data_IF_957290543971
#
_entry.id   IF_957290543971
#
_cell.length_a   1.000
_cell.length_b   1.000
_cell.length_c   1.000
_cell.angle_alpha   90.00
_cell.angle_beta   90.00
_cell.angle_gamma   90.00
#
_symmetry.space_group_name_H-M   'P 1'
#
loop_
_entity.id
_entity.type
_entity.pdbx_description
1 polymer ?
#
# COMPACT_ATOMS: atom_id res chain seq x y z
N UNK A 1 50.07 20.74 7.46
CA UNK A 1 49.11 20.49 8.58
C UNK A 1 47.93 19.58 8.03
N UNK A 2 48.02 18.15 7.88
CA UNK A 2 46.79 17.50 7.54
C UNK A 2 45.79 17.63 8.99
N UNK A 3 44.66 18.07 8.76
CA UNK A 3 43.77 18.62 9.86
C UNK A 3 43.11 16.82 9.43
N UNK A 4 43.85 15.91 10.81
CA UNK A 4 42.88 14.58 11.27
C UNK A 4 41.61 14.80 11.34
N UNK A 5 40.60 14.64 10.84
CA UNK A 5 39.18 14.67 10.92
C UNK A 5 38.81 13.34 11.92
N UNK A 6 38.72 13.68 12.89
CA UNK A 6 38.32 12.59 13.64
C UNK A 6 36.70 11.67 13.33
N UNK A 7 37.50 10.34 14.10
CA UNK A 7 35.91 9.47 13.98
C UNK A 7 34.82 9.79 14.08
N UNK A 8 34.20 10.61 15.15
CA UNK A 8 32.87 10.66 15.90
C UNK A 8 32.74 12.16 14.02
N UNK A 9 33.67 13.00 13.58
CA UNK A 9 33.23 13.99 12.48
C UNK A 9 32.93 13.34 11.37
N UNK A 10 33.85 12.20 11.20
CA UNK A 10 33.44 11.28 10.03
C UNK A 10 32.50 10.68 10.04
N UNK A 11 32.19 10.16 11.08
CA UNK A 11 30.66 9.39 10.98
C UNK A 11 29.69 10.23 10.82
N UNK A 12 29.64 11.58 10.90
CA UNK A 12 28.83 12.76 11.21
C UNK A 12 28.48 12.84 9.62
N UNK A 13 29.41 13.31 9.21
CA UNK A 13 29.47 13.66 7.43
C UNK A 13 29.05 12.59 6.76
N UNK A 14 29.90 11.26 7.14
CA UNK A 14 29.03 10.22 5.92
C UNK A 14 27.66 10.04 6.69
N UNK A 15 27.25 10.07 7.66
CA UNK A 15 25.62 10.23 7.77
C UNK A 15 24.87 11.56 7.08
N UNK A 16 25.16 12.56 7.12
CA UNK A 16 24.96 13.95 6.61
C UNK A 16 24.91 13.66 4.92
N UNK A 17 25.93 13.17 4.45
CA UNK A 17 25.81 12.56 2.88
C UNK A 17 24.86 11.58 2.58
N UNK A 18 24.80 10.80 3.50
CA UNK A 18 23.91 9.66 3.43
C UNK A 18 22.23 9.88 2.92
N UNK A 19 22.18 11.20 4.46
CA UNK A 19 20.50 11.89 4.29
C UNK A 19 20.35 12.48 2.65
N UNK A 20 21.44 13.72 2.61
CA UNK A 20 21.42 14.54 1.54
C UNK A 20 21.05 13.36 0.04
N UNK A 21 21.67 12.35 -0.31
CA UNK A 21 21.65 11.53 -1.47
C UNK A 21 20.12 10.70 -1.29
N UNK A 22 19.77 10.40 -0.07
CA UNK A 22 18.42 10.04 -0.32
C UNK A 22 17.46 11.13 -0.44
N UNK A 23 17.76 12.34 0.00
CA UNK A 23 16.66 13.43 -0.28
C UNK A 23 16.63 13.47 -1.74
N UNK A 24 17.83 13.78 -2.15
CA UNK A 24 18.08 14.26 -4.12
C UNK A 24 17.27 12.83 -4.41
N UNK A 25 17.41 11.80 -4.21
CA UNK A 25 16.42 10.52 -4.81
C UNK A 25 14.94 10.83 -4.83
N UNK A 26 14.63 11.33 -3.41
CA UNK A 26 13.44 11.45 -3.04
C UNK A 26 12.26 12.64 -3.71
N UNK A 27 13.27 13.47 -4.08
CA UNK A 27 13.25 14.52 -4.67
C UNK A 27 12.99 14.51 -6.13
N UNK A 28 13.81 13.77 -6.73
CA UNK A 28 13.76 13.73 -8.25
C UNK A 28 12.03 13.36 -8.66
N UNK A 29 11.91 14.35 -9.62
CA UNK A 29 10.54 14.23 -10.74
C UNK A 29 10.34 14.11 -11.97
N UNK A 30 11.92 13.63 -12.18
CA UNK A 30 11.87 13.66 -14.08
C UNK A 30 11.09 12.42 -14.28
N UNK A 31 10.78 11.48 -13.65
CA UNK A 31 9.35 10.24 -14.45
C UNK A 31 8.07 10.61 -13.76
N UNK A 32 7.32 10.08 -14.71
CA UNK A 32 5.83 9.88 -14.33
C UNK A 32 5.58 8.96 -12.95
N UNK A 33 4.63 8.96 -12.61
CA UNK A 33 4.01 8.76 -11.25
C UNK A 33 3.77 7.03 -11.59
N UNK A 34 3.55 6.79 -12.83
CA UNK A 34 3.35 5.77 -13.45
C UNK A 34 3.64 5.24 -15.00
N UNK A 35 3.98 3.90 -15.70
CA UNK A 35 4.15 3.98 -16.62
C UNK A 35 3.67 2.68 -17.25
N UNK A 36 3.98 2.54 -18.45
CA UNK A 36 3.20 2.02 -19.62
C UNK A 36 1.50 1.60 -19.07
N UNK A 37 0.50 2.51 -19.04
CA UNK A 37 -0.79 2.84 -18.75
C UNK A 37 -0.91 3.21 -17.70
N UNK A 38 -0.50 2.05 -16.87
CA UNK A 38 -1.11 2.11 -15.05
C UNK A 38 -0.39 1.34 -14.30
N UNK A 39 1.15 1.12 -14.82
CA UNK A 39 2.15 0.04 -13.38
C UNK A 39 2.41 1.66 -12.75
N UNK A 40 3.12 1.18 -11.57
CA UNK A 40 3.42 2.17 -10.87
C UNK A 40 4.94 1.99 -10.44
N UNK A 41 5.19 3.51 -10.65
CA UNK A 41 6.92 3.86 -10.71
C UNK A 41 7.06 3.51 -9.15
N UNK A 42 7.49 2.46 -8.58
CA UNK A 42 7.77 2.07 -7.41
C UNK A 42 9.40 2.93 -6.48
N UNK A 43 10.00 3.57 -7.69
CA UNK A 43 11.49 3.91 -6.74
C UNK A 43 11.36 4.64 -6.02
N UNK A 44 10.63 5.54 -5.22
CA UNK A 44 10.44 6.15 -4.05
C UNK A 44 10.53 5.55 -2.71
N UNK A 45 9.68 4.30 -3.37
CA UNK A 45 8.93 2.82 -1.73
C UNK A 45 10.30 2.73 -1.90
N UNK A 46 11.35 1.80 -2.83
CA UNK A 46 12.18 1.08 -2.64
C UNK A 46 13.20 1.84 -1.70
N UNK A 47 13.26 3.15 -2.21
CA UNK A 47 14.73 4.32 -1.24
C UNK A 47 13.87 4.52 -0.02
N UNK A 48 12.87 4.58 0.04
CA UNK A 48 12.58 4.53 2.01
C UNK A 48 12.36 2.80 2.46
N UNK A 49 12.20 1.85 1.62
CA UNK A 49 12.47 0.84 2.27
C UNK A 49 14.26 0.23 2.87
N UNK A 50 15.18 0.56 2.04
CA UNK A 50 16.20 0.06 1.82
C UNK A 50 16.92 1.05 2.47
N UNK A 51 16.36 2.76 2.78
CA UNK A 51 17.45 3.42 4.12
C UNK A 51 16.70 2.87 5.27
N UNK A 52 15.42 2.23 5.47
CA UNK A 52 14.98 2.33 6.59
C UNK A 52 15.47 0.57 7.18
N UNK A 53 16.27 -0.22 6.20
CA UNK A 53 16.96 -1.17 6.71
C UNK A 53 18.24 -1.28 6.56
N UNK A 54 18.56 0.39 6.25
CA UNK A 54 20.02 0.59 6.68
C UNK A 54 21.23 0.19 5.70
N UNK A 55 20.80 0.14 4.51
CA UNK A 55 21.13 0.01 3.02
C UNK A 55 22.12 1.22 2.64
N UNK A 56 23.73 0.96 2.12
CA UNK A 56 24.26 2.08 2.16
C UNK A 56 23.66 2.95 0.61
N UNK A 57 24.11 4.37 1.17
CA UNK A 57 23.59 5.24 0.25
C UNK A 57 23.96 4.61 -1.42
N UNK A 58 25.10 3.87 -1.66
CA UNK A 58 25.36 3.55 -3.15
C UNK A 58 24.67 2.81 -3.32
N UNK A 59 23.89 1.60 -2.49
CA UNK A 59 23.27 0.86 -3.19
C UNK A 59 22.02 1.32 -3.49
N UNK A 60 21.38 2.51 -2.71
CA UNK A 60 20.06 2.53 -2.59
C UNK A 60 20.34 3.37 -3.82
N UNK A 61 21.37 4.14 -4.21
CA UNK A 61 21.35 5.33 -5.72
C UNK A 61 21.69 4.00 -6.43
N UNK A 62 21.92 2.93 -6.57
CA UNK A 62 21.97 1.80 -7.70
C UNK A 62 20.24 1.57 -7.87
N UNK A 63 20.22 0.81 -6.65
CA UNK A 63 19.19 0.38 -6.91
C UNK A 63 18.08 1.49 -8.17
N UNK A 64 18.16 2.43 -7.37
CA UNK A 64 16.88 3.75 -8.22
C UNK A 64 17.68 3.74 -9.51
N UNK A 65 18.52 4.32 -9.83
CA UNK A 65 19.12 3.87 -10.88
C UNK A 65 18.44 2.62 -12.15
N UNK A 66 19.00 2.01 -11.53
CA UNK A 66 18.57 0.24 -12.36
C UNK A 66 17.00 0.39 -12.34
N UNK A 67 16.51 0.57 -11.67
CA UNK A 67 14.68 -0.06 -11.83
C UNK A 67 14.52 1.76 -12.56
N UNK A 68 14.82 2.90 -12.57
CA UNK A 68 14.68 3.82 -13.64
C UNK A 68 15.05 3.38 -15.25
N UNK A 69 15.98 2.80 -15.46
CA UNK A 69 16.00 2.04 -16.56
C UNK A 69 15.89 1.73 -16.95
N UNK A 70 15.36 -0.24 -16.02
CA UNK A 70 15.13 -1.71 -16.60
C UNK A 70 14.20 -1.71 -15.29
N UNK A 71 12.94 -1.64 -14.78
CA UNK A 71 12.02 -1.81 -13.84
C UNK A 71 11.47 -3.63 -13.63
N UNK A 72 11.23 -4.39 -12.82
CA UNK A 72 10.99 -5.77 -12.86
C UNK A 72 10.16 -6.34 -13.75
N UNK A 73 9.23 -5.38 -14.83
CA UNK A 73 9.05 -5.76 -15.76
C UNK A 73 9.41 -5.52 -17.19
N UNK A 74 10.40 -5.08 -17.27
CA UNK A 74 11.23 -4.91 -18.44
C UNK A 74 11.10 -3.23 -19.42
N UNK A 75 10.90 -2.83 -18.35
CA UNK A 75 10.16 -1.23 -18.80
C UNK A 75 11.19 -0.41 -18.15
N UNK A 76 11.97 0.66 -18.95
CA UNK A 76 12.06 1.61 -18.20
C UNK A 76 11.11 2.62 -17.92
N UNK A 77 11.08 4.01 -16.76
CA UNK A 77 10.42 4.36 -16.31
C UNK A 77 10.02 5.93 -17.57
N UNK A 78 9.06 5.88 -17.38
CA UNK A 78 8.71 7.30 -18.36
C UNK A 78 8.65 8.33 -18.04
N UNK A 79 8.83 9.78 -19.11
CA UNK A 79 9.17 10.68 -18.44
C UNK A 79 7.71 11.37 -17.78
N UNK A 80 7.85 12.97 -17.21
CA UNK A 80 6.76 13.68 -16.97
C UNK A 80 5.81 13.55 -18.32
N UNK A 81 4.52 13.37 -17.70
CA UNK A 81 3.37 13.59 -18.87
C UNK A 81 2.95 15.01 -18.51
N UNK A 82 2.55 15.89 -19.97
CA UNK A 82 2.09 17.19 -19.82
C UNK A 82 0.75 16.85 -18.95
N UNK A 83 0.23 18.50 -18.36
CA UNK A 83 -1.11 18.30 -17.81
C UNK A 83 -1.89 19.10 -19.01
N UNK A 84 -2.96 18.37 -19.07
CA UNK A 84 -4.11 18.71 -19.68
C UNK A 84 -5.13 19.58 -19.10
N UNK A 85 -5.08 20.13 -17.66
CA UNK A 85 -5.34 21.72 -16.96
C UNK A 85 -5.06 22.09 -16.04
N UNK A 86 -4.71 23.38 -15.86
CA UNK A 86 -4.81 23.40 -14.02
C UNK A 86 -5.52 23.56 -13.21
N UNK A 87 -4.96 22.87 -12.23
CA UNK A 87 -6.05 22.45 -10.71
C UNK A 87 -5.84 23.45 -10.17
N UNK A 88 -7.33 23.60 -9.24
CA UNK A 88 -7.75 24.80 -8.63
C UNK A 88 -8.46 23.87 -7.45
N UNK A 89 -9.09 24.65 -6.55
CA UNK A 89 -10.01 24.02 -5.23
C UNK A 89 -11.20 23.46 -6.05
N UNK A 90 -11.49 24.53 -6.91
CA UNK A 90 -13.08 24.11 -7.18
C UNK A 90 -13.09 22.92 -8.10
N UNK A 91 -11.83 22.29 -8.88
CA UNK A 91 -11.88 21.05 -10.27
C UNK A 91 -11.38 20.13 -9.61
N UNK A 92 -10.36 20.02 -8.37
CA UNK A 92 -9.39 19.29 -8.08
C UNK A 92 -10.17 17.91 -7.96
N UNK A 93 -11.17 17.75 -7.27
CA UNK A 93 -11.72 16.77 -6.74
C UNK A 93 -12.78 15.66 -8.18
N UNK A 94 -12.87 17.03 -9.29
CA UNK A 94 -13.48 16.55 -10.54
C UNK A 94 -12.74 15.77 -10.83
N UNK A 95 -11.47 15.73 -10.59
CA UNK A 95 -9.80 14.72 -11.43
C UNK A 95 -10.05 13.41 -11.09
N UNK A 96 -10.52 12.62 -9.65
CA UNK A 96 -10.51 11.72 -8.95
C UNK A 96 -10.91 10.43 -10.14
N UNK A 97 -9.68 9.79 -10.16
CA UNK A 97 -9.36 8.54 -10.75
C UNK A 97 -9.40 8.97 -12.59
N UNK A 98 -9.46 10.08 -12.97
CA UNK A 98 -9.41 10.23 -14.16
C UNK A 98 -7.99 9.79 -15.24
N UNK A 99 -6.63 9.84 -14.12
CA UNK A 99 -5.67 9.61 -14.46
C UNK A 99 -5.02 10.42 -15.46
N UNK A 100 -5.30 11.85 -15.08
CA UNK A 100 -4.72 13.12 -15.89
C UNK A 100 -3.81 14.32 -15.26
N UNK A 101 -3.19 15.20 -15.69
CA UNK A 101 -2.32 16.04 -14.98
C UNK A 101 -2.01 15.71 -13.71
N UNK A 102 -1.52 14.91 -13.64
CA UNK A 102 -0.80 14.18 -12.14
C UNK A 102 0.45 16.22 -12.47
N UNK A 103 1.20 16.52 -12.75
CA UNK A 103 2.22 17.39 -12.71
C UNK A 103 1.54 18.89 -11.69
N UNK A 104 0.06 18.75 -12.46
CA UNK A 104 -0.75 20.40 -11.92
C UNK A 104 -1.11 19.94 -10.76
N UNK A 105 -1.71 18.39 -10.63
CA UNK A 105 -2.38 18.50 -9.19
C UNK A 105 -1.08 18.51 -8.15
N UNK A 106 0.11 17.78 -8.48
CA UNK A 106 1.74 18.19 -7.86
C UNK A 106 1.60 19.43 -7.16
N UNK A 107 1.72 20.71 -8.28
CA UNK A 107 1.88 22.13 -7.77
C UNK A 107 0.65 22.77 -7.59
N UNK A 108 -0.81 22.27 -6.99
CA UNK A 108 -1.40 22.59 -6.10
C UNK A 108 -1.41 21.95 -5.19
N UNK A 109 -1.00 20.85 -4.92
CA UNK A 109 -1.31 20.22 -3.50
C UNK A 109 0.43 21.19 -2.88
N UNK A 110 1.62 21.55 -3.70
CA UNK A 110 2.59 21.99 -3.24
C UNK A 110 2.21 23.39 -2.57
N UNK A 111 1.40 23.84 -3.14
CA UNK A 111 1.00 25.95 -3.22
C UNK A 111 0.08 25.85 -1.97
N UNK A 112 -0.86 24.60 -1.48
CA UNK A 112 -1.90 24.42 -0.66
C UNK A 112 -1.17 24.20 0.87
N UNK A 113 -0.24 23.32 0.57
CA UNK A 113 0.96 22.76 1.76
C UNK A 113 1.85 23.86 2.28
N UNK A 114 1.99 24.64 1.61
CA UNK A 114 2.93 25.67 1.40
C UNK A 114 2.42 27.02 1.72
N UNK A 115 1.04 27.09 1.94
CA UNK A 115 -0.06 28.07 2.22
C UNK A 115 -0.65 27.91 3.79
N UNK A 116 -1.33 26.21 3.99
CA UNK A 116 -2.32 26.37 4.58
C UNK A 116 -1.16 25.35 5.99
N UNK A 117 -0.33 24.94 5.37
CA UNK A 117 0.56 23.64 6.40
C UNK A 117 -0.12 22.24 6.15
N UNK A 118 0.97 21.27 5.95
CA UNK A 118 0.71 19.74 5.97
C UNK A 118 -0.57 19.15 6.69
N UNK A 119 -0.58 19.73 8.10
CA UNK A 119 -1.87 18.92 8.65
C UNK A 119 -2.95 19.43 8.51
N UNK A 120 -3.34 20.99 7.97
CA UNK A 120 -4.34 21.37 7.72
C UNK A 120 -4.52 20.86 6.48
N UNK A 121 -3.69 20.74 5.46
CA UNK A 121 -4.03 19.96 4.12
C UNK A 121 -4.81 18.87 4.57
N UNK A 122 -4.29 17.71 4.93
CA UNK A 122 -4.55 16.40 5.32
C UNK A 122 -5.57 16.04 6.48
N UNK A 123 -6.24 16.83 6.99
CA UNK A 123 -7.66 17.40 7.81
C UNK A 123 -8.57 17.60 6.47
N UNK A 124 -8.42 18.58 5.60
CA UNK A 124 -8.95 19.17 4.75
C UNK A 124 -9.55 17.75 3.32
N UNK A 125 -8.52 17.30 3.06
CA UNK A 125 -8.45 16.70 1.48
C UNK A 125 -8.61 15.39 2.04
N UNK A 126 -8.05 13.93 3.35
CA UNK A 126 -8.14 12.76 3.27
C UNK A 126 -9.75 12.34 3.82
N UNK A 127 -10.88 13.57 4.33
CA UNK A 127 -12.00 12.36 4.12
C UNK A 127 -12.73 12.19 2.40
N UNK A 128 -12.04 12.97 1.93
CA UNK A 128 -12.68 12.81 0.41
C UNK A 128 -11.43 12.17 -0.29
N UNK A 129 -10.59 11.68 -0.01
CA UNK A 129 -9.22 10.53 -0.31
C UNK A 129 -9.54 9.30 0.09
N UNK A 130 -9.40 8.88 1.12
CA UNK A 130 -9.22 7.98 1.80
C UNK A 130 -10.18 6.71 0.91
N UNK A 131 -11.40 7.17 1.10
CA UNK A 131 -12.49 6.34 0.30
C UNK A 131 -11.60 5.93 -0.52
N UNK A 132 -10.88 6.55 -1.40
CA UNK A 132 -10.47 6.22 -3.11
C UNK A 132 -8.95 5.03 -2.22
N UNK A 133 -8.86 4.93 -1.65
CA UNK A 133 -7.31 4.48 -1.24
C UNK A 133 -7.06 2.74 -1.72
N UNK A 134 -7.74 2.42 -2.23
CA UNK A 134 -7.51 1.13 -3.28
C UNK A 134 -7.24 1.25 -4.45
N UNK A 135 -6.84 2.71 -5.23
CA UNK A 135 -6.29 3.34 -6.16
C UNK A 135 -4.95 2.79 -6.57
N UNK A 136 -5.07 2.36 -7.56
CA UNK A 136 -3.65 1.70 -8.19
C UNK A 136 -2.85 1.01 -8.11
N UNK A 137 -4.27 0.05 -7.15
CA UNK A 137 -3.32 -1.05 -6.43
C UNK A 137 -2.85 -0.93 -5.19
N UNK A 138 -3.94 0.36 -4.55
CA UNK A 138 -3.49 0.62 -3.35
C UNK A 138 -1.80 1.91 -3.00
N UNK A 139 -1.24 1.33 -4.36
CA UNK A 139 -0.33 2.04 -4.52
C UNK A 139 0.09 3.59 -3.85
N UNK A 140 -0.94 4.68 -4.53
CA UNK A 140 -0.97 5.86 -4.02
C UNK A 140 -1.53 6.23 -2.86
N UNK A 141 -2.27 5.13 -1.91
CA UNK A 141 -2.06 5.53 -0.80
C UNK A 141 -0.59 5.01 -0.14
N UNK A 142 0.25 3.87 -0.84
CA UNK A 142 1.30 3.53 0.24
C UNK A 142 2.08 4.68 -0.21
N UNK A 143 2.39 5.64 -1.34
CA UNK A 143 3.31 6.98 -1.35
C UNK A 143 2.96 7.67 -0.63
N UNK A 144 1.68 8.32 -0.19
CA UNK A 144 1.68 9.01 0.64
C UNK A 144 1.93 8.90 1.98
N UNK A 145 1.49 7.41 2.66
CA UNK A 145 1.86 7.37 3.67
C UNK A 145 2.92 6.92 4.25
N UNK A 146 3.85 6.64 3.10
CA UNK A 146 5.43 6.23 3.35
C UNK A 146 6.08 7.65 3.14
N UNK A 147 5.91 8.64 2.12
CA UNK A 147 6.33 10.22 2.57
C UNK A 147 6.28 10.43 3.79
N UNK A 148 4.75 10.24 4.41
CA UNK A 148 4.83 10.89 5.64
C UNK A 148 5.84 9.84 6.70
N UNK A 149 6.00 8.61 6.73
CA UNK A 149 6.58 7.79 7.65
C UNK A 149 8.12 8.58 7.47
N UNK A 150 8.82 9.12 6.45
CA UNK A 150 10.02 9.14 5.89
C UNK A 150 9.95 10.57 6.31
N UNK A 151 9.24 11.64 5.97
CA UNK A 151 8.58 12.56 6.38
C UNK A 151 9.30 13.54 5.06
N UNK A 152 9.09 13.11 3.93
CA UNK A 152 9.88 13.97 2.58
C UNK A 152 8.68 14.60 1.76
N UNK A 153 9.45 15.83 2.16
CA UNK A 153 7.63 17.04 1.10
C UNK A 153 7.39 16.74 -0.29
N UNK A 154 8.30 16.30 -1.16
CA UNK A 154 7.76 16.06 -2.32
C UNK A 154 6.96 14.73 -2.43
N UNK A 155 7.51 13.58 -1.56
CA UNK A 155 6.85 12.59 -1.78
C UNK A 155 5.47 12.34 -1.23
N UNK A 156 5.32 13.51 -0.10
CA UNK A 156 4.15 13.64 0.55
C UNK A 156 3.14 14.42 -0.58
N UNK A 157 3.25 15.46 -1.34
CA UNK A 157 2.96 16.10 -2.08
C UNK A 157 2.28 15.05 -3.37
N UNK A 158 3.52 14.09 -3.95
CA UNK A 158 2.54 13.25 -5.24
C UNK A 158 2.07 12.52 -4.68
N UNK A 159 2.18 12.33 -3.58
CA UNK A 159 1.08 11.17 -2.57
C UNK A 159 -0.17 11.74 -2.83
N UNK A 160 -0.22 13.03 -2.36
CA UNK A 160 -1.51 13.62 -2.50
C UNK A 160 -2.28 13.44 -3.93
N UNK A 161 -1.42 13.97 -4.74
CA UNK A 161 -2.20 14.06 -6.16
C UNK A 161 -1.98 12.54 -6.61
N UNK A 162 -1.86 11.52 -6.35
CA UNK A 162 -1.66 10.36 -6.23
C UNK A 162 -3.18 9.77 -5.92
N UNK A 163 -3.37 10.13 -4.90
CA UNK A 163 -4.80 9.60 -4.13
C UNK A 163 -6.03 10.27 -5.26
N UNK A 164 -5.39 11.64 -5.93
CA UNK A 164 -6.58 12.31 -6.72
C UNK A 164 -6.62 11.33 -8.26
N UNK A 165 -5.11 11.06 -8.98
CA UNK A 165 -5.12 10.73 -10.08
C UNK A 165 -5.42 9.66 -10.00
N UNK A 166 -5.54 8.40 -9.26
CA UNK A 166 -5.62 6.95 -9.31
C UNK A 166 -6.87 6.83 -8.24
N UNK A 167 -7.79 7.13 -7.91
CA UNK A 167 -8.88 7.12 -7.13
C UNK A 167 -9.86 6.07 -7.53
N UNK A 168 -10.53 4.96 -6.42
CA UNK A 168 -10.76 4.39 -6.94
C UNK A 168 -11.91 3.80 -5.05
N UNK A 169 -12.89 3.92 -4.98
CA UNK A 169 -14.28 4.08 -3.84
C UNK A 169 -13.81 2.97 -3.46
N UNK A 170 -13.49 2.48 -2.06
CA UNK A 170 -13.87 1.21 -1.25
C UNK A 170 -15.35 1.59 -1.01
N UNK A 171 -16.37 2.78 -1.05
CA UNK A 171 -17.27 2.63 -1.20
C UNK A 171 -18.09 2.84 0.75
N UNK A 172 -17.07 3.84 1.21
CA UNK A 172 -17.88 3.64 3.01
C UNK A 172 -18.94 3.76 3.16
N UNK A 173 -19.72 4.27 2.47
CA UNK A 173 -21.29 4.75 2.51
C UNK A 173 -21.97 3.28 2.51
N UNK A 174 -21.96 2.19 1.93
CA UNK A 174 -22.42 1.24 2.25
C UNK A 174 -21.85 0.29 3.29
N UNK A 175 -20.87 0.83 4.10
CA UNK A 175 -21.05 0.19 5.22
C UNK A 175 -22.19 -0.23 6.81
N UNK A 176 -22.54 -0.71 7.00
CA UNK A 176 -24.00 -0.69 8.23
C UNK A 176 -23.06 -1.62 9.52
N UNK A 177 -23.48 -1.41 10.57
CA UNK A 177 -23.15 -2.60 11.56
C UNK A 177 -23.92 -3.64 11.55
N UNK A 178 -23.29 -4.85 11.80
CA UNK A 178 -23.61 -6.03 11.74
C UNK A 178 -22.62 -7.23 12.70
N UNK A 179 -24.07 -8.03 13.34
CA UNK A 179 -23.57 -8.72 14.27
C UNK A 179 -22.89 -10.27 13.39
N UNK A 180 -23.19 -10.42 11.93
CA UNK A 180 -23.11 -11.31 11.18
C UNK A 180 -22.09 -11.50 11.26
N UNK A 181 -20.89 -10.63 11.06
CA UNK A 181 -19.27 -10.65 11.15
C UNK A 181 -18.74 -10.42 12.47
N UNK A 182 -19.23 -10.73 13.82
CA UNK A 182 -19.00 -10.45 14.91
C UNK A 182 -17.37 -11.59 15.21
N UNK A 183 -16.70 -10.80 15.75
CA UNK A 183 -15.46 -11.15 16.47
C UNK A 183 -15.17 -10.53 17.59
N UNK A 184 -14.00 -10.84 18.33
CA UNK A 184 -13.15 -9.90 19.44
C UNK A 184 -12.63 -9.50 18.69
N UNK A 185 -11.77 -9.32 17.58
CA UNK A 185 -11.24 -8.36 16.89
C UNK A 185 -10.78 -8.79 15.68
N UNK A 186 -10.04 -8.33 14.80
CA UNK A 186 -10.04 -7.79 13.28
C UNK A 186 -9.66 -9.75 12.71
N UNK A 187 -8.83 -10.60 13.04
CA UNK A 187 -8.74 -11.96 12.64
C UNK A 187 -9.96 -12.63 12.51
N UNK A 188 -10.55 -12.61 14.37
CA UNK A 188 -11.99 -13.55 14.24
C UNK A 188 -13.02 -13.19 13.72
N UNK A 189 -13.43 -11.76 13.14
CA UNK A 189 -14.10 -11.21 12.44
C UNK A 189 -14.10 -11.64 11.08
N UNK A 190 -12.87 -11.81 10.47
CA UNK A 190 -12.15 -12.07 9.40
C UNK A 190 -12.70 -14.06 8.82
N UNK A 191 -11.90 -14.83 10.21
CA UNK A 191 -12.92 -16.23 10.12
C UNK A 191 -14.06 -16.48 10.04
N UNK A 192 -14.89 -15.79 10.76
CA UNK A 192 -16.49 -15.21 10.84
C UNK A 192 -16.54 -14.99 9.15
N UNK A 193 -16.26 -14.46 8.32
CA UNK A 193 -16.62 -13.40 6.93
C UNK A 193 -16.28 -14.59 6.19
N UNK A 194 -14.84 -15.59 6.34
CA UNK A 194 -14.89 -16.47 5.45
C UNK A 194 -15.77 -17.96 5.83
N UNK A 195 -16.00 -17.77 7.03
CA UNK A 195 -17.33 -19.21 7.33
C UNK A 195 -18.21 -19.25 6.72
N UNK A 196 -18.74 -17.63 6.73
CA UNK A 196 -19.86 -17.30 5.60
C UNK A 196 -20.26 -17.01 4.34
N UNK A 197 -18.68 -17.23 4.18
CA UNK A 197 -18.77 -17.51 2.58
C UNK A 197 -18.83 -19.02 2.29
N UNK A 198 -18.32 -19.87 2.94
CA UNK A 198 -17.81 -21.03 2.78
C UNK A 198 -19.70 -22.06 3.34
N UNK A 199 -20.58 -21.17 3.82
CA UNK A 199 -21.88 -21.77 4.09
C UNK A 199 -22.66 -21.75 2.59
N UNK A 200 -22.40 -20.81 1.72
CA UNK A 200 -22.79 -20.91 0.49
C UNK A 200 -21.47 -20.18 -0.89
N UNK A 201 -20.76 -21.44 -0.86
CA UNK A 201 -19.57 -21.49 -1.64
C UNK A 201 -19.96 -21.28 -3.14
N UNK A 202 -21.31 -21.77 -3.43
CA UNK A 202 -21.91 -21.43 -5.21
C UNK A 202 -22.42 -20.21 -5.47
N UNK A 203 -22.27 -19.48 -4.63
CA UNK A 203 -22.60 -18.58 -4.32
C UNK A 203 -21.86 -17.40 -4.74
N UNK A 204 -21.14 -17.24 -3.86
CA UNK A 204 -19.45 -16.74 -3.07
C UNK A 204 -18.98 -16.78 -4.97
N UNK A 205 -18.59 -18.14 -5.34
CA UNK A 205 -18.00 -18.74 -6.60
C UNK A 205 -18.83 -17.99 -7.65
N UNK A 206 -19.93 -17.72 -7.82
CA UNK A 206 -20.86 -17.16 -8.98
C UNK A 206 -20.87 -15.63 -8.99
N UNK A 207 -20.25 -15.06 -7.80
CA UNK A 207 -20.34 -13.64 -7.59
C UNK A 207 -19.11 -13.31 -8.09
N UNK A 208 -18.03 -13.77 -7.84
CA UNK A 208 -16.06 -13.65 -8.22
C UNK A 208 -16.33 -13.91 -9.85
N UNK A 209 -16.98 -14.75 -10.24
CA UNK A 209 -16.90 -15.47 -11.41
C UNK A 209 -17.85 -14.00 -12.52
N UNK A 210 -18.74 -13.22 -12.03
CA UNK A 210 -19.16 -12.04 -12.70
C UNK A 210 -18.18 -10.95 -12.91
N UNK A 211 -17.13 -10.40 -11.52
CA UNK A 211 -16.05 -9.86 -11.44
C UNK A 211 -15.04 -10.33 -12.39
N UNK A 212 -14.43 -11.45 -12.48
CA UNK A 212 -13.63 -12.36 -13.31
C UNK A 212 -14.15 -12.10 -14.76
N UNK A 213 -15.03 -12.14 -15.01
CA UNK A 213 -15.81 -11.82 -16.55
C UNK A 213 -16.23 -10.46 -17.15
N UNK A 214 -15.76 -9.29 -16.40
CA UNK A 214 -16.66 -8.18 -16.88
C UNK A 214 -17.83 -8.15 -16.88
N UNK A 215 -18.79 -8.51 -16.34
CA UNK A 215 -19.97 -8.72 -16.54
C UNK A 215 -20.81 -7.26 -15.60
N UNK A 216 -19.81 -6.56 -15.02
CA UNK A 216 -19.94 -5.54 -14.35
C UNK A 216 -19.73 -3.99 -15.21
N UNK A 217 -20.91 -3.65 -15.14
CA UNK A 217 -21.08 -1.91 -15.84
C UNK A 217 -19.80 -1.15 -15.77
N UNK A 218 -18.78 -0.95 -16.15
CA UNK A 218 -17.43 0.01 -15.86
C UNK A 218 -18.06 1.42 -15.27
N UNK A 219 -18.92 1.82 -15.60
CA UNK A 219 -19.59 2.67 -14.90
C UNK A 219 -20.00 2.71 -13.49
N UNK A 220 -20.27 1.87 -12.94
CA UNK A 220 -20.60 1.35 -11.66
C UNK A 220 -18.62 1.48 -10.82
N UNK A 221 -18.10 1.22 -11.12
CA UNK A 221 -17.03 1.69 -10.56
C UNK A 221 -16.13 3.18 -10.44
N UNK A 222 -16.49 3.72 -11.55
CA UNK A 222 -15.81 5.30 -11.53
C UNK A 222 -14.07 4.97 -12.27
N UNK A 223 -14.18 3.76 -12.21
CA UNK A 223 -12.33 3.38 -12.94
C UNK A 223 -12.11 4.05 -14.17
N UNK A 224 -10.62 4.21 -14.54
CA UNK A 224 -10.10 4.49 -15.66
C UNK A 224 -10.21 3.67 -16.81
N UNK A 225 -10.80 3.62 -17.91
CA UNK A 225 -10.79 2.76 -18.98
C UNK A 225 -9.12 1.70 -18.76
N UNK A 226 -8.26 2.53 -18.80
CA UNK A 226 -7.17 1.70 -18.91
C UNK A 226 -6.75 0.66 -18.24
N UNK A 227 -7.55 0.96 -17.06
CA UNK A 227 -6.96 -0.47 -16.18
C UNK A 227 -7.65 -1.92 -16.36
N UNK A 228 -8.82 -1.82 -17.59
CA UNK A 228 -9.27 -3.37 -17.92
C UNK A 228 -7.49 -4.10 -18.61
N UNK A 229 -6.47 -3.34 -19.26
CA UNK A 229 -5.21 -4.01 -19.61
C UNK A 229 -4.64 -4.76 -18.35
N UNK A 230 -4.69 -3.99 -17.47
CA UNK A 230 -4.37 -4.02 -16.01
C UNK A 230 -4.23 -6.13 -15.59
N UNK A 231 -5.75 -6.14 -16.22
CA UNK A 231 -6.67 -7.12 -15.09
C UNK A 231 -7.10 -7.34 -13.76
N UNK A 232 -5.74 -7.30 -13.06
CA UNK A 232 -5.82 -7.15 -11.26
C UNK A 232 -6.57 -6.05 -11.06
N UNK A 233 -6.20 -4.80 -11.04
CA UNK A 233 -6.53 -3.46 -10.90
C UNK A 233 -8.38 -3.31 -11.20
N UNK A 234 -8.48 -3.67 -12.29
CA UNK A 234 -9.69 -3.36 -12.62
C UNK A 234 -10.83 -4.34 -12.35
N UNK A 235 -10.27 -5.64 -11.49
CA UNK A 235 -10.94 -6.60 -11.15
C UNK A 235 -11.07 -6.01 -9.34
N UNK A 236 -10.05 -5.78 -8.74
CA UNK A 236 -10.42 -5.15 -7.45
C UNK A 236 -11.21 -3.79 -7.71
N UNK A 237 -11.00 -2.88 -8.51
CA UNK A 237 -12.24 -1.83 -8.92
C UNK A 237 -13.40 -2.22 -8.79
N UNK A 238 -13.94 -3.36 -9.55
CA UNK A 238 -14.80 -3.92 -10.20
C UNK A 238 -15.55 -4.70 -8.68
N UNK A 239 -15.04 -5.49 -7.96
CA UNK A 239 -15.59 -5.87 -6.75
C UNK A 239 -15.87 -5.15 -5.73
N UNK A 240 -14.80 -3.98 -5.29
CA UNK A 240 -15.43 -2.90 -4.55
C UNK A 240 -16.73 -2.19 -5.10
N UNK A 241 -16.72 -1.74 -6.34
CA UNK A 241 -18.24 -0.86 -6.81
C UNK A 241 -19.18 -2.02 -6.64
N UNK A 242 -19.10 -3.05 -7.29
CA UNK A 242 -20.18 -4.14 -6.66
C UNK A 242 -20.86 -4.56 -5.66
N UNK A 243 -20.21 -4.14 -4.70
CA UNK A 243 -20.39 -5.01 -3.64
C UNK A 243 -20.38 -6.33 -2.95
N UNK A 244 -20.15 -6.35 -1.56
CA UNK A 244 -20.33 -7.79 -1.59
C UNK A 244 -21.19 -7.48 0.64
N UNK A 245 -22.68 -8.01 0.63
CA UNK A 245 -22.76 -7.94 2.07
C UNK A 245 -22.23 -7.99 3.43
N UNK A 246 -21.05 -9.03 3.04
CA UNK A 246 -19.85 -9.22 3.95
C UNK A 246 -18.90 -7.80 4.05
N UNK A 247 -18.41 -7.18 2.50
CA UNK A 247 -17.13 -6.16 2.72
C UNK A 247 -18.01 -4.93 2.94
N UNK A 248 -19.43 -4.97 3.52
CA UNK A 248 -20.19 -3.70 3.61
C UNK A 248 -20.48 -4.45 5.08
N UNK A 249 -20.73 -5.25 6.10
CA UNK A 249 -20.20 -5.33 7.41
C UNK A 249 -19.28 -4.74 8.74
N UNK A 250 -19.61 -4.05 9.44
CA UNK A 250 -18.64 -3.21 10.01
C UNK A 250 -18.51 -4.23 11.49
N UNK A 251 -17.83 -4.97 12.20
CA UNK A 251 -17.72 -5.33 13.19
C UNK A 251 -18.16 -4.64 13.98
N UNK A 252 -18.14 -5.05 15.68
CA UNK A 252 -18.51 -4.06 16.72
C UNK A 252 -16.59 -3.74 17.37
N UNK A 253 -16.03 -3.98 17.05
CA UNK A 253 -14.58 -3.61 17.37
C UNK A 253 -13.87 -2.70 16.95
N UNK A 254 -14.12 -2.91 15.83
CA UNK A 254 -13.93 -1.48 14.64
C UNK A 254 -14.28 -0.17 14.98
N UNK A 255 -15.56 -0.39 15.91
CA UNK A 255 -16.45 0.59 15.91
C UNK A 255 -15.63 1.28 17.71
N UNK A 256 -15.84 0.69 18.68
CA UNK A 256 -15.60 0.04 20.03
C UNK A 256 -14.68 0.25 20.89
N UNK A 257 -13.51 -0.64 19.88
CA UNK A 257 -12.31 -0.48 20.70
C UNK A 257 -11.31 0.57 20.39
N UNK A 258 -10.31 0.40 21.40
CA UNK A 258 -8.91 1.79 20.78
C UNK A 258 -8.43 1.69 19.74
N UNK A 259 -8.09 3.34 19.59
CA UNK A 259 -7.67 3.08 17.62
C UNK A 259 -6.16 1.78 17.93
N UNK A 260 -5.68 1.86 19.06
CA UNK A 260 -4.53 0.80 18.88
C UNK A 260 -4.35 -0.34 18.58
N UNK A 261 -5.80 -0.76 19.77
CA UNK A 261 -5.74 -2.07 19.55
C UNK A 261 -6.56 -2.17 18.05
N UNK A 262 -7.30 -1.61 17.35
CA UNK A 262 -7.86 -1.91 16.04
C UNK A 262 -6.81 -1.85 14.33
N UNK A 263 -6.00 -1.07 15.06
CA UNK A 263 -4.37 -0.90 14.33
C UNK A 263 -3.64 -2.11 14.32
N UNK A 264 -3.25 -2.51 15.66
CA UNK A 264 -2.69 -3.75 16.30
C UNK A 264 -3.48 -5.19 15.58
N UNK A 265 -4.72 -5.14 15.71
CA UNK A 265 -5.31 -6.12 15.36
C UNK A 265 -5.71 -6.36 13.42
N UNK A 266 -5.81 -5.06 13.06
CA UNK A 266 -5.14 -5.38 11.78
C UNK A 266 -4.45 -6.04 10.82
N UNK A 267 -3.18 -5.41 11.84
CA UNK A 267 -1.65 -5.69 11.17
C UNK A 267 -1.50 -6.94 11.15
N UNK A 268 -1.97 -7.61 12.68
CA UNK A 268 -1.63 -9.27 12.81
C UNK A 268 -2.79 -10.25 11.89
N UNK A 269 -3.81 -9.13 11.54
CA UNK A 269 -4.57 -9.77 10.49
C UNK A 269 -4.27 -10.46 9.02
N UNK A 270 -3.64 -8.87 8.85
CA UNK A 270 -3.03 -8.53 7.57
C UNK A 270 -1.80 -9.90 6.97
N UNK A 271 -1.08 -9.68 8.16
CA UNK A 271 0.17 -11.13 8.59
C UNK A 271 -0.18 -12.23 8.16
N UNK A 272 -1.62 -12.45 8.97
CA UNK A 272 -1.90 -13.86 9.14
C UNK A 272 -2.89 -14.52 7.34
N UNK A 273 -2.92 -13.30 7.32
CA UNK A 273 -3.57 -13.40 5.56
C UNK A 273 -2.56 -13.35 4.68
N UNK A 274 -1.51 -12.58 4.42
CA UNK A 274 -0.16 -13.52 3.91
C UNK A 274 0.64 -14.24 4.34
N UNK A 275 0.46 -15.46 5.68
CA UNK A 275 1.31 -16.66 6.18
C UNK A 275 0.17 -17.70 5.64
N UNK A 276 -1.15 -17.19 5.09
CA UNK A 276 -2.04 -18.25 4.48
C UNK A 276 -1.72 -18.25 2.71
N UNK A 277 -0.69 -17.87 1.88
CA UNK A 277 -0.25 -18.04 0.88
C UNK A 277 1.18 -17.07 0.76
N UNK A 278 2.14 -17.67 1.31
CA UNK A 278 3.48 -17.23 1.63
C UNK A 278 3.87 -16.61 0.36
N UNK A 279 4.10 -15.32 0.23
CA UNK A 279 4.96 -15.28 -0.95
C UNK A 279 3.64 -14.45 -1.84
N UNK A 280 2.27 -14.35 -1.73
CA UNK A 280 1.63 -14.05 -2.40
C UNK A 280 1.72 -12.22 -3.02
N UNK A 281 1.79 -12.14 -3.74
CA UNK A 281 2.06 -10.38 -4.10
C UNK A 281 0.86 -9.39 -4.00
N UNK A 282 -0.75 -10.20 -3.98
CA UNK A 282 -1.44 -9.42 -3.45
C UNK A 282 -2.00 -9.02 -2.29
N UNK A 283 -2.03 -10.40 -1.31
CA UNK A 283 -1.45 -10.08 0.21
C UNK A 283 -0.58 -9.16 0.65
N UNK A 284 0.59 -9.22 -0.09
CA UNK A 284 1.90 -8.48 0.35
C UNK A 284 1.31 -6.80 0.99
N UNK A 285 0.56 -6.59 -0.19
CA UNK A 285 0.13 -5.29 -0.64
C UNK A 285 -0.41 -5.21 0.81
N UNK A 286 -1.76 -5.83 1.19
CA UNK A 286 -2.29 -5.59 2.37
C UNK A 286 -1.62 -5.04 3.84
N UNK A 287 -0.34 -5.16 3.87
CA UNK A 287 0.96 -5.19 4.74
C UNK A 287 1.33 -3.71 4.51
N UNK A 288 2.09 -3.82 3.22
CA UNK A 288 2.43 -2.35 2.81
C UNK A 288 1.35 -1.02 2.73
N UNK A 289 -0.02 -0.94 2.40
CA UNK A 289 -0.75 -0.19 2.22
C UNK A 289 -1.51 -0.12 3.81
N UNK A 290 -1.92 -0.73 4.73
CA UNK A 290 -1.46 -0.70 5.97
C UNK A 290 -0.79 -0.14 6.83
N UNK A 291 0.18 -0.07 6.67
CA UNK A 291 1.04 0.60 7.52
C UNK A 291 0.90 2.03 6.43
N UNK A 292 1.00 2.57 5.27
CA UNK A 292 0.71 3.60 5.39
C UNK A 292 -0.59 3.82 5.68
N UNK A 293 -1.87 3.77 5.59
CA UNK A 293 -2.93 4.04 6.38
C UNK A 293 -2.56 4.09 7.74
N UNK A 294 -2.32 3.67 8.85
CA UNK A 294 -1.91 3.64 9.93
C UNK A 294 -1.44 5.06 9.87
N UNK A 295 0.03 5.49 9.26
CA UNK A 295 1.01 6.86 8.97
C UNK A 295 -0.27 7.98 8.69
N UNK A 296 -0.65 7.57 7.47
CA UNK A 296 -1.84 9.32 7.47
C UNK A 296 -2.72 9.34 8.40
N UNK A 297 -3.67 7.55 9.12
CA UNK A 297 -4.83 8.28 10.11
C UNK A 297 -3.79 8.67 11.43
N UNK A 298 -2.44 8.70 12.11
CA UNK A 298 -1.80 9.31 12.76
C UNK A 298 -1.78 10.88 12.49
N UNK A 299 -1.73 11.17 11.79
CA UNK A 299 -1.21 12.52 11.43
C UNK A 299 -2.81 13.71 11.05
N UNK A 300 -4.07 12.66 11.22
CA UNK A 300 -5.53 13.28 11.01
C UNK A 300 -6.17 13.65 12.40
N UNK A 301 -6.84 14.83 12.82
CA UNK A 301 -7.79 14.97 14.11
C UNK A 301 -8.33 13.57 13.78
N UNK A 302 -8.73 13.49 15.50
CA UNK A 302 -8.93 12.44 16.32
C UNK A 302 -10.44 11.83 15.50
N UNK A 303 -11.48 12.63 15.20
CA UNK A 303 -12.72 12.78 14.82
C UNK A 303 -12.90 11.84 13.37
N UNK A 304 -11.47 11.77 12.62
CA UNK A 304 -11.57 11.45 11.43
C UNK A 304 -10.33 10.01 11.48
N UNK A 305 -10.20 9.94 12.26
CA UNK A 305 -8.41 8.40 12.50
C UNK A 305 -9.79 6.67 12.28
N UNK A 306 -10.91 6.96 12.82
CA UNK A 306 -11.44 5.51 12.67
C UNK A 306 -11.72 5.39 11.24
N UNK A 307 -12.34 6.31 10.38
CA UNK A 307 -13.22 6.12 8.99
C UNK A 307 -12.14 5.73 8.49
N UNK A 308 -10.44 6.21 8.57
CA UNK A 308 -9.43 5.24 7.54
C UNK A 308 -9.13 4.12 8.05
N UNK A 309 -9.70 3.37 9.38
CA UNK A 309 -9.36 2.39 9.85
C UNK A 309 -10.62 1.49 8.91
N UNK A 310 -11.55 1.99 8.74
CA UNK A 310 -13.19 1.20 8.46
C UNK A 310 -12.62 1.32 6.64
N UNK A 311 -12.41 2.12 5.92
CA UNK A 311 -12.05 2.03 4.95
C UNK A 311 -11.00 0.68 4.44
N UNK A 312 -10.21 0.97 5.49
CA UNK A 312 -9.24 -0.42 4.84
C UNK A 312 -9.89 -1.57 5.19
N UNK A 313 -11.03 -1.78 6.09
CA UNK A 313 -11.33 -3.20 6.52
C UNK A 313 -12.29 -3.80 4.85
N UNK A 314 -13.07 -2.36 4.72
CA UNK A 314 -13.63 -3.23 3.51
C UNK A 314 -13.18 -2.69 2.10
N UNK A 315 -12.03 -2.18 2.05
CA UNK A 315 -11.35 -2.49 0.79
C UNK A 315 -10.43 -3.58 1.24
N UNK A 316 -9.65 -4.26 2.09
CA UNK A 316 -9.14 -5.44 2.41
C UNK A 316 -9.85 -6.77 2.15
N UNK A 317 -11.03 -6.56 2.34
CA UNK A 317 -12.00 -7.39 2.19
C UNK A 317 -12.12 -7.79 0.58
N UNK A 318 -12.56 -6.27 -0.11
CA UNK A 318 -12.73 -6.20 -1.35
C UNK A 318 -11.63 -7.03 -2.50
N UNK A 319 -10.11 -6.58 -1.85
CA UNK A 319 -9.18 -7.10 -2.41
C UNK A 319 -9.35 -8.45 -2.64
N UNK A 320 -9.35 -9.44 -1.35
CA UNK A 320 -9.65 -10.49 -1.25
C UNK A 320 -10.22 -11.42 -1.97
N UNK A 321 -11.93 -10.59 -2.02
CA UNK A 321 -12.83 -11.26 -2.78
C UNK A 321 -12.84 -10.98 -3.83
N UNK A 322 -11.52 -9.89 -4.49
CA UNK A 322 -11.88 -9.73 -5.73
C UNK A 322 -11.41 -11.29 -6.53
N UNK A 323 -10.28 -12.17 -6.37
CA UNK A 323 -9.58 -13.29 -6.43
C UNK A 323 -10.96 -14.09 -7.12
N UNK A 324 -12.10 -14.35 -6.27
CA UNK A 324 -13.28 -15.52 -5.71
C UNK A 324 -11.96 -16.51 -4.90
N UNK A 325 -10.80 -16.78 -4.66
CA UNK A 325 -10.20 -17.50 -3.51
C UNK A 325 -9.11 -16.78 -2.74
N UNK A 326 -10.01 -16.99 -1.27
CA UNK A 326 -10.05 -16.46 -0.05
C UNK A 326 -9.32 -17.56 0.64
N UNK A 327 -8.71 -17.53 1.56
CA UNK A 327 -7.69 -18.37 2.42
C UNK A 327 -9.20 -19.27 3.16
N UNK A 328 -8.76 -20.29 3.72
CA UNK A 328 -10.46 -20.55 4.15
C UNK A 328 -10.05 -20.54 5.57
N UNK A 329 -11.44 -20.85 6.12
CA UNK A 329 -11.64 -20.70 7.49
C UNK A 329 -10.77 -21.53 8.50
N UNK A 330 -10.22 -22.73 8.06
CA UNK A 330 -9.69 -23.70 8.94
C UNK A 330 -8.42 -23.18 9.20
N UNK A 331 -7.79 -22.82 7.85
CA UNK A 331 -6.35 -22.36 7.79
C UNK A 331 -5.92 -21.16 8.54
N UNK A 332 -7.08 -19.90 8.30
CA UNK A 332 -6.78 -19.08 8.88
C UNK A 332 -6.36 -18.91 10.93
N UNK A 333 -7.80 -19.78 11.25
CA UNK A 333 -8.12 -20.32 12.68
C UNK A 333 -6.90 -21.54 12.90
N UNK A 334 -5.89 -21.90 12.21
CA UNK A 334 -4.76 -22.47 12.92
C UNK A 334 -3.72 -21.54 12.62
N UNK A 335 -3.60 -20.81 11.83
CA UNK A 335 -2.47 -19.80 11.72
C UNK A 335 -2.57 -19.12 12.86
N UNK A 336 -4.02 -18.73 13.30
CA UNK A 336 -4.32 -17.88 14.66
C UNK A 336 -3.65 -18.37 15.68
N UNK A 337 -4.23 -19.40 15.58
CA UNK A 337 -3.71 -20.52 16.90
C UNK A 337 -2.74 -20.63 17.19
N UNK A 338 -1.56 -20.97 15.77
CA UNK A 338 -0.11 -20.82 16.32
C UNK A 338 0.34 -19.72 16.50
N UNK A 339 -0.14 -18.61 16.02
CA UNK A 339 1.18 -17.30 16.33
C UNK A 339 0.57 -16.49 17.23
N UNK A 340 -0.50 -16.34 17.86
CA UNK A 340 -1.66 -15.15 18.46
C UNK A 340 -0.74 -15.36 19.95
N UNK A 341 0.57 -16.09 20.17
CA UNK A 341 0.62 -15.92 21.55
C UNK A 341 2.29 -15.67 20.87
N UNK A 342 2.69 -16.63 20.50
CA UNK A 342 4.36 -16.68 19.59
C UNK A 342 4.89 -15.38 19.79
N UNK A 343 6.04 -15.35 20.38
CA UNK A 343 7.03 -13.56 20.65
C UNK A 343 8.47 -14.95 20.68
N UNK A 344 9.16 -13.95 19.90
CA UNK A 344 10.78 -13.85 19.51
C UNK A 344 11.42 -13.73 21.47
N UNK A 345 12.54 -14.27 21.39
CA UNK A 345 13.18 -13.95 22.40
C UNK A 345 14.10 -12.72 21.30
N UNK A 346 14.93 -11.35 21.25
CA UNK A 346 15.14 -10.53 20.45
C UNK A 346 16.38 -10.83 20.83
N UNK A 347 17.28 -10.77 21.47
CA UNK A 347 18.21 -11.62 22.42
C UNK A 347 19.51 -12.64 21.78
N UNK A 348 18.48 -13.85 21.34
CA UNK A 348 18.56 -15.10 20.65
C UNK A 348 19.75 -15.06 19.52
N UNK A 349 20.71 -15.32 19.56
CA UNK A 349 21.90 -15.75 18.23
C UNK A 349 20.74 -15.88 16.89
N UNK A 350 19.96 -16.99 17.31
CA UNK A 350 18.98 -17.81 15.71
C UNK A 350 18.15 -16.11 15.14
N UNK A 351 17.47 -15.53 16.17
CA UNK A 351 16.46 -14.58 15.76
C UNK A 351 17.25 -13.32 15.48
N UNK A 352 18.54 -13.00 15.90
CA UNK A 352 18.97 -12.09 15.23
C UNK A 352 19.69 -12.18 13.95
N UNK A 353 20.37 -13.66 13.95
CA UNK A 353 21.15 -14.00 12.42
C UNK A 353 19.91 -14.17 11.50
N UNK A 354 18.94 -14.77 11.71
CA UNK A 354 17.57 -14.57 10.95
C UNK A 354 17.07 -13.26 10.62
N UNK A 355 17.14 -12.64 10.80
CA UNK A 355 16.74 -10.82 10.76
C UNK A 355 17.81 -10.18 9.93
N UNK A 356 19.42 -10.28 10.65
CA UNK A 356 20.70 -10.14 9.23
C UNK A 356 20.39 -10.73 7.73
N UNK A 357 20.24 -11.80 8.32
CA UNK A 357 19.93 -12.46 6.49
C UNK A 357 18.77 -12.23 6.25
N UNK A 358 17.88 -12.26 6.22
CA UNK A 358 16.50 -11.36 5.62
C UNK A 358 16.73 -10.17 5.36
N UNK A 359 17.12 -9.33 5.92
CA UNK A 359 17.70 -7.63 5.71
C UNK A 359 18.17 -7.62 4.19
N UNK A 360 20.28 -8.49 4.33
CA UNK A 360 20.60 -8.74 3.57
C UNK A 360 19.71 -9.12 2.09
N UNK A 361 19.22 -10.20 2.62
CA UNK A 361 18.30 -10.40 1.33
C UNK A 361 17.83 -9.42 0.58
N UNK A 362 16.58 -8.95 1.46
CA UNK A 362 16.17 -7.80 0.56
C UNK A 362 16.92 -6.72 0.09
N UNK A 363 18.27 -6.39 0.88
CA UNK A 363 18.86 -5.14 -0.03
C UNK A 363 19.33 -5.72 -0.90
N UNK A 364 19.59 -6.85 -1.19
CA UNK A 364 20.16 -7.34 -2.40
C UNK A 364 19.11 -7.62 -3.40
N UNK A 365 17.64 -7.71 -3.47
CA UNK A 365 16.41 -7.61 -4.02
C UNK A 365 16.65 -7.16 -5.16
N UNK A 366 15.99 -7.62 -6.54
CA UNK A 366 15.71 -6.59 -7.77
C UNK A 366 14.33 -6.44 -7.40
N UNK A 367 13.26 -7.07 -7.14
CA UNK A 367 11.74 -6.79 -6.73
C UNK A 367 11.69 -5.79 -5.35
N UNK A 368 10.93 -4.45 -5.56
CA UNK A 368 11.25 -3.95 -4.96
C UNK A 368 9.67 -4.35 -3.99
N UNK A 369 9.15 -5.17 -3.79
CA UNK A 369 7.98 -5.46 -2.49
C UNK A 369 8.60 -6.08 -1.74
N UNK A 370 9.92 -7.08 -1.94
CA UNK A 370 10.78 -7.88 -0.93
C UNK A 370 11.32 -6.39 0.27
N UNK A 371 12.21 -5.71 -0.03
CA UNK A 371 12.35 -4.41 0.77
C UNK A 371 11.11 -3.51 1.98
N UNK A 372 10.19 -3.54 1.19
CA UNK A 372 9.34 -2.95 1.50
C UNK A 372 8.27 -4.13 2.56
N UNK A 373 8.31 -5.23 2.29
CA UNK A 373 7.83 -6.22 3.48
C UNK A 373 8.73 -6.34 4.58
N UNK A 374 10.03 -6.52 4.32
CA UNK A 374 10.37 -6.60 5.64
C UNK A 374 11.33 -5.82 6.47
N UNK A 375 10.87 -4.26 5.90
CA UNK A 375 10.77 -2.75 6.50
C UNK A 375 9.84 -2.74 7.09
N UNK A 376 8.63 -3.31 6.89
CA UNK A 376 7.07 -2.75 7.71
C UNK A 376 7.22 -3.96 8.98
N UNK A 377 7.61 -5.30 8.18
CA UNK A 377 7.67 -6.53 9.08
C UNK A 377 8.15 -5.97 10.36
N UNK A 378 9.71 -5.96 10.16
CA UNK A 378 10.72 -5.07 11.25
C UNK A 378 10.02 -4.45 12.18
N UNK A 379 9.44 -3.12 11.33
CA UNK A 379 9.06 -2.00 12.37
C UNK A 379 7.87 -2.75 13.33
N UNK A 380 6.80 -3.62 13.07
CA UNK A 380 5.78 -3.88 13.77
C UNK A 380 6.41 -5.73 14.22
N UNK A 381 7.48 -6.08 14.13
CA UNK A 381 7.93 -7.27 14.97
C UNK A 381 8.33 -6.50 16.11
N UNK A 382 9.43 -5.46 16.31
CA UNK A 382 10.07 -4.32 17.35
C UNK A 382 8.85 -3.77 17.85
N UNK A 383 7.86 -2.72 17.37
CA UNK A 383 6.62 -2.27 17.97
C UNK A 383 5.88 -3.28 18.56
N UNK A 384 5.83 -4.21 18.32
CA UNK A 384 4.92 -5.42 19.39
C UNK A 384 5.28 -6.22 20.47
N UNK A 385 6.78 -5.70 20.50
CA UNK A 385 7.24 -6.57 21.74
C UNK A 385 7.99 -8.12 21.31
N UNK A 386 8.21 -7.96 19.88
CA UNK A 386 8.83 -9.19 18.97
C UNK A 386 7.82 -10.32 18.73
N UNK A 387 6.89 -10.29 18.50
CA UNK A 387 5.68 -10.89 17.94
C UNK A 387 6.03 -11.86 17.11
N UNK A 388 6.40 -13.25 16.60
CA UNK A 388 7.33 -14.02 15.80
C UNK A 388 6.17 -13.90 14.38
N UNK A 389 4.87 -13.72 14.29
CA UNK A 389 4.43 -13.81 13.20
C UNK A 389 5.09 -12.63 11.95
N UNK A 390 5.51 -11.65 12.51
CA UNK A 390 5.97 -10.68 11.69
C UNK A 390 7.44 -11.24 11.35
N UNK A 391 8.51 -11.51 12.19
CA UNK A 391 9.38 -12.48 11.27
C UNK A 391 9.21 -13.63 10.51
N UNK A 392 8.07 -13.90 10.67
CA UNK A 392 7.66 -15.31 9.81
C UNK A 392 7.11 -14.81 8.36
N UNK A 393 6.27 -14.08 8.54
CA UNK A 393 6.16 -13.21 7.62
C UNK A 393 7.23 -12.27 6.62
N UNK A 394 7.80 -11.96 7.28
CA UNK A 394 9.11 -11.23 6.28
C UNK A 394 9.88 -12.22 5.88
N UNK A 395 10.15 -13.84 5.71
CA UNK A 395 10.90 -14.67 5.48
C UNK A 395 10.15 -15.03 3.76
N UNK A 396 8.85 -14.67 3.50
CA UNK A 396 8.50 -15.63 2.31
C UNK A 396 8.55 -13.85 1.43
N UNK A 397 9.57 -14.32 0.31
CA UNK A 397 9.24 -13.40 -0.79
C UNK A 397 8.81 -13.33 -1.89
N UNK A 398 7.76 -12.22 -2.47
CA UNK A 398 7.30 -12.22 -3.41
C UNK A 398 7.97 -12.51 -5.04
N UNK A 399 7.90 -12.93 -5.98
CA UNK A 399 8.30 -12.43 -7.50
C UNK A 399 7.13 -11.55 -8.18
N UNK A 400 8.20 -10.68 -9.08
CA UNK A 400 7.57 -10.24 -9.93
C UNK A 400 6.13 -10.92 -10.93
N UNK A 401 4.69 -10.39 -10.68
CA UNK A 401 3.77 -11.19 -11.14
C UNK A 401 3.99 -11.06 -12.99
N UNK A 402 3.37 -12.24 -13.55
CA UNK A 402 3.95 -11.75 -15.33
C UNK A 402 2.41 -10.94 -15.91
N UNK A 403 2.73 -10.32 -16.29
CA UNK A 403 2.36 -8.80 -17.26
C UNK A 403 0.92 -10.04 -18.16
N UNK A 404 -0.64 -9.47 -18.24
CA UNK A 404 -0.81 -10.06 -19.06
C UNK A 404 -1.25 -10.09 -20.53
N UNK A 405 -0.99 -10.46 -21.20
CA UNK A 405 -0.78 -10.46 -22.69
C UNK A 405 -1.44 -9.55 -23.42
N UNK A 406 -2.88 -8.74 -23.10
CA UNK A 406 -3.31 -7.27 -22.92
C UNK A 406 -2.20 -6.19 -23.19
N UNK A 407 -0.80 -6.46 -22.71
CA UNK A 407 0.26 -5.74 -22.57
C UNK A 407 1.15 -5.36 -23.74
N UNK A 408 0.73 -6.42 -24.51
CA UNK A 408 1.64 -6.38 -25.30
C UNK A 408 0.80 -5.73 -27.04
N UNK A 409 -0.87 -5.88 -26.75
CA UNK A 409 -1.52 -4.96 -27.62
C UNK A 409 -1.60 -3.43 -27.16
N UNK A 410 -0.26 -3.04 -27.55
CA UNK A 410 -0.87 -1.70 -27.78
C UNK A 410 -1.77 -0.62 -28.36
N UNK A 411 -2.40 -0.32 -27.24
CA UNK A 411 -3.70 0.26 -28.01
C UNK A 411 -3.46 1.70 -29.33
N UNK A 412 -4.07 1.10 -30.40
CA UNK A 412 -3.63 2.12 -31.42
C UNK A 412 -4.58 3.16 -31.11
N UNK A 413 -4.81 3.71 -30.36
CA UNK A 413 -5.41 5.01 -29.87
C UNK A 413 -4.95 5.40 -28.84
N UNK A 414 -3.50 5.38 -28.45
CA UNK A 414 -2.57 6.28 -27.30
C UNK A 414 -2.47 7.42 -28.10
N UNK A 415 -3.33 7.83 -29.05
CA UNK A 415 -3.29 9.47 -29.50
C UNK A 415 -3.18 10.70 -28.85
N UNK A 416 -2.42 10.90 -28.00
CA UNK A 416 -2.61 12.34 -27.43
C UNK A 416 -3.08 12.69 -26.11
#
# INVERSE_FOLDING_TARGET
>A
MTSFISSPERTVDACQNRLARIDALLADASHHIEFNGHLTNHNKHAVVALAGLNASAERIEAYYRQYAHETTYGFGLEPKRPSRVAVTQANCLSLRGQRTSFSSLCEFFDAAIARDGLDAVLARWMPELLPGWAGAFTHATIHLGWGLDYGHPRMITEGLAYMVFSWVSCHPQRQHDSERVAGANAIESLIAVVKMLEQDPAAFQAWAAQIQRGDIAPEKAQCHPELKRSGLQYRVAMALAQGHPLMDATPGWLLNASLDDVWLGLHYCAAIIYLARPGDFVNLHLITSLHAMEEIASRLPKAQRRSVARCFWQGMLGILFSSGDVPDSATLANLHARWRAAVDNADAPAVRAHWEETIQAAIAEAEEHNPKLVYVAQKLWRRTGYRSVYRAAASFFTTTPALPPSFDEMDADSGI
#
